data_IF_907580068089
#
_entry.id   IF_907580068089
#
_cell.length_a   1.000
_cell.length_b   1.000
_cell.length_c   1.000
_cell.angle_alpha   90.00
_cell.angle_beta   90.00
_cell.angle_gamma   90.00
#
_symmetry.space_group_name_H-M   'P 1'
#
loop_
_entity.id
_entity.type
_entity.pdbx_description
1 polymer ?
#
# COMPACT_ATOMS: atom_id res chain seq x y z
N UNK A 1 -10.55 11.03 35.27
CA UNK A 1 -9.71 11.09 34.13
C UNK A 1 -9.55 9.93 33.48
N UNK A 2 -9.99 9.42 32.47
CA UNK A 2 -9.88 8.14 32.09
C UNK A 2 -9.03 8.05 31.55
N UNK A 3 -7.67 8.15 31.08
CA UNK A 3 -6.70 7.89 30.32
C UNK A 3 -7.31 6.73 29.03
N UNK A 4 -7.40 7.56 28.31
CA UNK A 4 -7.76 7.22 26.94
C UNK A 4 -6.42 6.43 26.32
N UNK A 5 -6.07 5.22 26.19
CA UNK A 5 -5.25 4.54 25.87
C UNK A 5 -5.53 4.61 24.15
N UNK A 6 -4.93 5.38 23.43
CA UNK A 6 -4.70 5.43 21.84
C UNK A 6 -4.57 4.23 21.59
N UNK A 7 -4.51 3.05 20.59
CA UNK A 7 -4.26 2.11 20.28
C UNK A 7 -3.16 2.74 19.47
N UNK A 8 -1.58 1.82 19.67
CA UNK A 8 -0.64 2.26 18.34
C UNK A 8 -1.17 1.93 17.04
N UNK A 9 -0.85 3.19 16.36
CA UNK A 9 -1.21 3.26 14.87
C UNK A 9 -0.73 2.04 14.43
N UNK A 10 -1.50 1.08 12.97
CA UNK A 10 -0.26 0.46 12.85
C UNK A 10 0.31 0.75 11.89
N UNK A 11 1.57 0.58 11.17
CA UNK A 11 2.63 0.91 10.30
C UNK A 11 1.68 1.36 9.36
N UNK A 12 0.54 0.88 8.29
CA UNK A 12 -0.23 1.31 7.72
C UNK A 12 -0.88 2.54 7.79
N UNK A 13 -1.42 2.57 8.73
CA UNK A 13 -2.21 3.82 9.37
C UNK A 13 -1.23 4.74 9.18
N UNK A 14 0.00 4.33 9.82
CA UNK A 14 0.94 5.73 9.84
C UNK A 14 1.24 6.36 8.39
N UNK A 15 1.51 4.98 7.40
CA UNK A 15 2.24 5.42 6.10
C UNK A 15 1.23 6.26 5.32
N UNK A 16 -0.03 5.98 5.55
CA UNK A 16 -1.51 6.87 5.21
C UNK A 16 -1.13 8.33 5.64
N UNK A 17 -1.38 8.04 6.62
CA UNK A 17 -1.09 9.82 7.51
C UNK A 17 0.51 10.60 6.86
N UNK A 18 1.54 9.69 6.81
CA UNK A 18 2.96 10.32 5.93
C UNK A 18 2.14 10.88 4.88
N UNK A 19 1.35 10.15 3.33
CA UNK A 19 1.59 10.25 1.97
C UNK A 19 0.31 11.40 1.99
N UNK A 20 -0.60 11.43 3.30
CA UNK A 20 -1.76 12.51 3.27
C UNK A 20 -0.88 13.86 3.61
N UNK A 21 0.06 13.97 4.50
CA UNK A 21 1.12 15.19 4.25
C UNK A 21 2.29 15.54 3.79
N UNK A 22 1.83 15.15 2.67
CA UNK A 22 3.23 14.98 1.43
C UNK A 22 2.54 15.68 0.69
N UNK A 23 3.35 17.23 0.95
CA UNK A 23 2.93 18.52 0.11
C UNK A 23 3.68 18.66 -0.97
N UNK A 24 2.89 18.21 -2.40
CA UNK A 24 3.55 18.32 -3.86
C UNK A 24 3.75 19.49 -4.04
N UNK A 25 3.58 20.76 -3.25
CA UNK A 25 4.50 21.79 -4.05
C UNK A 25 5.90 21.65 -3.41
N UNK A 26 5.87 21.07 -2.71
CA UNK A 26 7.38 21.12 -2.23
C UNK A 26 8.18 20.29 -2.68
N UNK A 27 7.91 19.84 -3.49
CA UNK A 27 8.92 18.52 -4.32
C UNK A 27 9.05 19.04 -5.45
N UNK A 28 10.22 18.52 -6.07
CA UNK A 28 10.67 19.49 -7.54
C UNK A 28 10.75 18.26 -8.47
N UNK A 29 10.03 18.58 -9.52
CA UNK A 29 9.80 17.75 -11.00
C UNK A 29 10.67 16.62 -10.99
N UNK A 30 11.91 16.19 -10.85
CA UNK A 30 12.53 15.02 -10.24
C UNK A 30 12.22 14.08 -9.29
N UNK A 31 11.37 14.86 -8.21
CA UNK A 31 11.30 14.02 -6.80
C UNK A 31 9.99 13.47 -7.24
N UNK A 32 8.75 14.47 -7.98
CA UNK A 32 7.82 13.87 -8.42
C UNK A 32 7.70 12.35 -9.08
N UNK A 33 8.60 12.53 -10.61
CA UNK A 33 8.89 11.61 -11.42
C UNK A 33 9.21 10.44 -10.51
N UNK A 34 10.42 10.19 -9.93
CA UNK A 34 10.68 9.40 -9.16
C UNK A 34 10.31 8.74 -8.22
N UNK A 35 9.23 9.63 -7.70
CA UNK A 35 7.86 9.17 -6.33
C UNK A 35 6.94 8.25 -7.51
N UNK A 36 6.46 8.89 -8.47
CA UNK A 36 5.24 7.89 -9.46
C UNK A 36 5.97 6.87 -10.05
N UNK A 37 7.08 6.77 -10.16
CA UNK A 37 8.02 6.02 -10.91
C UNK A 37 7.71 4.86 -10.13
N UNK A 38 8.37 5.23 -8.58
CA UNK A 38 8.31 3.75 -7.45
C UNK A 38 7.08 3.59 -7.18
N UNK A 39 5.95 4.50 -6.91
CA UNK A 39 4.78 4.16 -6.61
C UNK A 39 3.87 2.93 -7.66
N UNK A 40 3.96 3.43 -9.21
CA UNK A 40 3.57 2.40 -10.44
C UNK A 40 4.43 1.61 -9.98
N UNK A 41 5.68 0.91 -9.90
CA UNK A 41 6.30 0.04 -9.77
C UNK A 41 5.90 -1.09 -8.77
N UNK A 42 5.63 0.00 -7.28
CA UNK A 42 5.11 -0.94 -6.19
C UNK A 42 3.71 -1.23 -6.27
N UNK A 43 2.70 -0.83 -7.19
CA UNK A 43 1.26 -0.98 -7.52
C UNK A 43 1.21 -2.60 -8.35
N UNK A 44 2.61 -2.36 -9.29
CA UNK A 44 2.43 -3.80 -10.35
C UNK A 44 2.70 -4.94 -9.45
N UNK A 45 3.68 -4.84 -8.32
CA UNK A 45 4.56 -5.40 -7.79
C UNK A 45 3.37 -6.19 -7.04
N UNK A 46 2.79 -5.84 -6.10
CA UNK A 46 1.13 -6.04 -5.36
C UNK A 46 0.17 -6.64 -6.03
N UNK A 47 0.02 -6.31 -7.36
CA UNK A 47 -0.98 -6.70 -8.42
C UNK A 47 -0.46 -8.34 -8.64
N UNK A 48 1.07 -8.40 -8.86
CA UNK A 48 1.60 -9.86 -8.99
C UNK A 48 1.26 -10.19 -7.95
N UNK A 49 1.67 -10.28 -6.39
CA UNK A 49 1.37 -10.81 -5.22
C UNK A 49 -0.11 -11.21 -5.55
N UNK A 50 -0.71 -10.68 -5.60
CA UNK A 50 -2.66 -11.08 -5.91
C UNK A 50 -3.05 -11.92 -7.14
N UNK A 51 -2.15 -11.85 -8.00
CA UNK A 51 -2.46 -12.70 -8.99
C UNK A 51 -1.91 -14.20 -8.91
N UNK A 52 -0.48 -14.06 -8.10
CA UNK A 52 0.32 -15.41 -7.55
C UNK A 52 -0.44 -16.04 -6.27
N UNK A 53 -1.26 -15.17 -5.14
CA UNK A 53 -1.82 -15.59 -4.46
C UNK A 53 -3.49 -16.43 -4.80
N UNK A 54 -3.91 -15.94 -5.61
CA UNK A 54 -5.10 -16.00 -6.82
C UNK A 54 -4.76 -17.76 -7.00
N UNK A 55 -3.65 -17.50 -7.91
CA UNK A 55 -3.00 -19.46 -8.80
C UNK A 55 -2.89 -20.05 -7.43
N UNK A 56 -2.00 -19.82 -6.15
CA UNK A 56 -2.24 -20.58 -5.16
C UNK A 56 -3.80 -21.28 -4.77
N UNK A 57 -4.28 -20.30 -4.39
CA UNK A 57 -6.04 -20.57 -4.05
C UNK A 57 -6.31 -21.10 -5.06
N UNK A 58 -6.42 -21.45 -6.68
CA UNK A 58 -7.01 -22.20 -7.32
C UNK A 58 -6.64 -23.79 -7.53
N UNK A 59 -5.44 -23.66 -7.27
CA UNK A 59 -4.28 -24.78 -6.97
C UNK A 59 -5.26 -26.01 -6.10
N UNK A 60 -5.19 -27.18 -6.32
CA UNK A 60 -5.68 -28.30 -5.41
C UNK A 60 -4.24 -28.03 -4.26
N UNK A 61 -3.75 -26.89 -3.73
CA UNK A 61 -3.10 -26.74 -2.34
C UNK A 61 -4.13 -27.33 -1.22
N UNK A 62 -3.37 -27.89 0.16
CA UNK A 62 -3.97 -27.42 0.75
C UNK A 62 -3.90 -26.71 1.98
N UNK A 63 -4.08 -25.63 2.24
CA UNK A 63 -3.61 -24.48 3.28
C UNK A 63 -3.85 -24.86 4.58
N UNK A 64 -2.66 -24.34 4.98
CA UNK A 64 -3.02 -24.02 7.19
C UNK A 64 -3.46 -23.03 7.80
N UNK A 65 -4.30 -23.05 8.53
CA UNK A 65 -4.68 -22.21 9.26
C UNK A 65 -3.78 -20.84 9.38
N UNK A 66 -2.53 -21.12 9.61
CA UNK A 66 -1.40 -20.00 9.48
C UNK A 66 -1.31 -19.69 8.28
N UNK A 67 -1.22 -20.19 6.95
CA UNK A 67 -0.82 -19.65 6.14
C UNK A 67 -1.94 -18.59 5.22
N UNK A 68 -3.81 -18.98 5.66
CA UNK A 68 -4.92 -18.12 5.84
C UNK A 68 -4.78 -16.83 6.21
N UNK A 69 -3.86 -16.43 7.31
CA UNK A 69 -4.17 -15.65 8.27
C UNK A 69 -3.22 -15.19 7.61
N UNK A 70 -1.74 -15.12 7.73
CA UNK A 70 -0.58 -14.62 6.59
C UNK A 70 -1.40 -14.01 5.01
N UNK A 71 -2.09 -15.00 4.36
CA UNK A 71 -2.76 -14.00 3.54
C UNK A 71 -3.81 -13.12 3.66
N UNK A 72 -4.93 -13.36 5.02
CA UNK A 72 -5.60 -12.29 5.23
C UNK A 72 -4.78 -10.90 5.56
N UNK A 73 -3.51 -11.00 6.05
CA UNK A 73 -3.02 -9.98 6.63
C UNK A 73 -2.73 -9.25 5.44
N UNK A 74 -1.72 -9.86 4.15
CA UNK A 74 -1.38 -9.70 3.33
C UNK A 74 -2.67 -8.65 2.14
N UNK A 75 -3.85 -9.32 2.12
CA UNK A 75 -4.89 -8.95 1.66
C UNK A 75 -5.43 -7.38 2.38
N UNK A 76 -5.27 -7.40 3.59
CA UNK A 76 -5.90 -6.24 4.69
C UNK A 76 -4.35 -5.05 4.36
N UNK A 77 -3.56 -5.64 4.33
CA UNK A 77 -2.56 -4.88 3.82
C UNK A 77 -2.55 -4.33 2.66
N UNK A 78 -2.49 -4.79 1.31
CA UNK A 78 -2.45 -4.51 -0.06
C UNK A 78 -3.61 -3.59 -0.17
N UNK A 79 -4.92 -4.00 0.26
CA UNK A 79 -6.15 -3.27 0.58
C UNK A 79 -6.48 -1.63 1.00
N UNK A 80 -5.41 -0.84 2.00
CA UNK A 80 -5.04 -0.02 2.59
C UNK A 80 -4.17 0.44 1.95
N UNK A 81 -2.64 -0.08 1.17
CA UNK A 81 -1.57 0.54 0.43
C UNK A 81 -2.11 0.90 -1.10
N UNK A 82 -2.74 0.47 -1.46
CA UNK A 82 -3.15 0.54 -3.19
C UNK A 82 -3.50 2.21 -3.17
N UNK A 83 -4.48 2.60 -2.39
CA UNK A 83 -5.24 3.56 -2.75
C UNK A 83 -3.66 4.71 -2.44
N UNK A 84 -2.91 4.89 -1.41
CA UNK A 84 -2.36 5.76 -1.18
C UNK A 84 -0.72 6.01 -1.81
N UNK A 85 -0.71 4.62 -2.70
CA UNK A 85 0.23 4.89 -4.26
C UNK A 85 -0.08 5.54 -5.01
N UNK A 86 -1.61 4.81 -5.36
CA UNK A 86 -2.34 5.51 -6.47
C UNK A 86 -2.22 7.08 -6.42
N UNK A 87 -2.54 7.73 -5.32
CA UNK A 87 -2.06 8.94 -4.99
C UNK A 87 -0.89 9.43 -5.20
N UNK A 88 0.22 8.49 -4.94
CA UNK A 88 1.60 9.37 -5.45
C UNK A 88 1.79 9.04 -6.67
N UNK A 89 1.56 8.07 -7.67
CA UNK A 89 1.67 8.05 -9.04
C UNK A 89 0.99 9.16 -9.81
N UNK A 90 -0.35 9.61 -9.39
CA UNK A 90 -0.85 10.52 -9.89
C UNK A 90 -0.48 11.76 -10.27
N UNK A 91 0.95 12.35 -9.01
CA UNK A 91 1.41 13.25 -8.83
C UNK A 91 2.37 13.58 -10.44
N UNK A 92 2.41 12.68 -11.14
CA UNK A 92 2.99 13.30 -12.64
C UNK A 92 2.57 13.53 -13.17
N UNK A 93 1.04 13.48 -13.04
CA UNK A 93 -0.05 14.21 -13.97
C UNK A 93 -0.15 15.57 -13.92
N UNK A 94 0.19 16.43 -12.46
CA UNK A 94 -0.54 17.71 -12.60
C UNK A 94 0.57 18.74 -12.66
N UNK A 95 2.22 18.58 -13.41
CA UNK A 95 2.51 19.16 -13.77
C UNK A 95 2.93 19.19 -15.41
N UNK A 96 1.43 19.20 -15.84
CA UNK A 96 1.40 20.10 -17.13
C UNK A 96 0.32 21.24 -17.45
#
# INVERSE_FOLDING_TARGET
MTDYISTPASSITIFRELVSELDSQQLSDIQHIDLSAVAEETIEGLCHGLMFISEAFTSDNTFTNDSLKQVGAFLSAAAHLIPALTVLGEYSQSAH
#
